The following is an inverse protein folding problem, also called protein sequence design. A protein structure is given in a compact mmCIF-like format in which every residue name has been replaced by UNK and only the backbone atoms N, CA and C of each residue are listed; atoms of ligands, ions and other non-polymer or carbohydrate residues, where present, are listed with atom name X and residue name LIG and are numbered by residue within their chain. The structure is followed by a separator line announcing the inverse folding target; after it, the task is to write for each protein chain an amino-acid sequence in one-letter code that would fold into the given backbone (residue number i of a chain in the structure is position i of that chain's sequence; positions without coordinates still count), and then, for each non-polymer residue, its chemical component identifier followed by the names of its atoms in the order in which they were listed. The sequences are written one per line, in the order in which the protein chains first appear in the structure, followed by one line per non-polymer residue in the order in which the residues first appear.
data_IF_198308357683
#
_entry.id   IF_198308357683
#
_cell.length_a   1.000
_cell.length_b   1.000
_cell.length_c   1.000
_cell.angle_alpha   90.00
_cell.angle_beta   90.00
_cell.angle_gamma   90.00
#
_symmetry.space_group_name_H-M   'P 1'
#
loop_
_entity.id
_entity.type
_entity.pdbx_description
1 polymer ?
#
# COMPACT_ATOMS: atom_id res chain seq x y z
N UNK A 1 1.24 -10.75 3.98
CA UNK A 1 0.56 -11.67 3.46
C UNK A 1 -0.36 -10.77 2.29
N UNK A 2 -0.73 -11.82 1.41
CA UNK A 2 -1.11 -11.01 0.01
C UNK A 2 -2.56 -11.39 -0.25
N UNK A 3 -3.24 -10.30 0.09
CA UNK A 3 -4.53 -10.75 -0.06
C UNK A 3 -5.50 -10.40 -1.14
N UNK A 4 -4.77 -9.59 -1.61
CA UNK A 4 -5.35 -9.52 -3.31
C UNK A 4 -5.15 -10.96 -3.71
N UNK A 5 -4.39 -11.88 -3.45
CA UNK A 5 -4.04 -13.51 -3.97
C UNK A 5 -5.50 -14.29 -3.71
N UNK A 6 -6.04 -13.66 -2.17
CA UNK A 6 -7.16 -14.65 -2.06
C UNK A 6 -8.77 -14.23 -2.22
N UNK A 7 -9.16 -12.63 -2.17
CA UNK A 7 -10.24 -12.41 -2.24
C UNK A 7 -9.86 -10.93 -3.39
N UNK A 8 -9.86 -11.20 -4.43
CA UNK A 8 -9.49 -10.34 -5.85
C UNK A 8 -11.07 -8.97 -5.66
N UNK A 9 -12.34 -9.27 -5.05
CA UNK A 9 -12.87 -8.30 -4.78
C UNK A 9 -12.81 -7.32 -3.29
N UNK A 10 -11.79 -8.06 -2.50
CA UNK A 10 -11.56 -7.15 -1.36
C UNK A 10 -10.96 -6.21 -1.25
N UNK A 11 -11.85 -4.61 -1.29
CA UNK A 11 -11.52 -3.42 -1.18
C UNK A 11 -11.14 -2.02 0.00
N UNK A 12 -11.71 -3.40 0.57
CA UNK A 12 -11.09 -2.98 2.59
C UNK A 12 -10.70 -3.70 3.59
N UNK A 13 -10.11 -3.83 4.25
CA UNK A 13 -9.25 -4.39 4.61
C UNK A 13 -8.30 -3.55 5.86
N UNK A 14 -8.12 -4.31 7.24
CA UNK A 14 -7.42 -3.65 8.17
C UNK A 14 -5.85 -4.29 8.03
N UNK A 15 -5.10 -3.64 8.50
CA UNK A 15 -3.85 -4.16 8.31
C UNK A 15 -2.76 -3.02 9.39
N UNK A 16 -1.83 -3.81 9.77
CA UNK A 16 -0.34 -2.99 10.89
C UNK A 16 0.60 -2.92 10.25
N UNK A 17 0.97 -1.58 10.32
CA UNK A 17 2.15 -0.70 9.66
C UNK A 17 3.70 -1.01 10.99
N UNK A 18 4.20 -2.37 9.92
CA UNK A 18 5.44 -3.14 10.10
C UNK A 18 6.55 -2.60 10.19
N UNK A 19 6.79 -1.72 9.15
CA UNK A 19 8.23 -1.06 8.82
C UNK A 19 7.95 0.72 8.17
N UNK A 20 8.43 1.06 8.24
CA UNK A 20 8.35 2.89 7.38
C UNK A 20 9.77 2.73 7.00
N UNK A 21 10.01 3.29 5.72
CA UNK A 21 10.64 3.75 4.95
C UNK A 21 10.68 5.59 4.49
N UNK A 22 12.01 6.30 4.33
CA UNK A 22 11.27 7.27 3.45
C UNK A 22 12.74 7.04 2.43
N UNK A 23 12.19 7.42 1.07
CA UNK A 23 13.18 8.04 -0.29
C UNK A 23 12.91 8.87 -0.43
N UNK A 24 13.52 9.53 -1.92
CA UNK A 24 13.57 10.66 -2.14
C UNK A 24 11.85 11.08 -2.96
N UNK A 25 11.24 9.58 -3.24
CA UNK A 25 9.81 10.02 -3.71
C UNK A 25 8.88 10.03 -2.40
N UNK A 26 8.88 10.10 -1.38
CA UNK A 26 8.39 10.31 -0.02
C UNK A 26 8.70 8.63 0.93
N UNK A 27 7.46 8.98 2.08
CA UNK A 27 7.30 7.67 3.05
C UNK A 27 6.90 6.86 2.03
N UNK A 28 7.42 5.31 2.58
CA UNK A 28 6.79 4.33 2.14
C UNK A 28 6.18 3.56 3.55
N UNK A 29 5.25 2.57 3.46
CA UNK A 29 5.31 1.97 4.48
C UNK A 29 5.13 0.63 4.16
N UNK A 30 5.57 -0.55 4.68
CA UNK A 30 5.10 -1.73 4.49
C UNK A 30 4.01 -2.48 5.91
N UNK A 31 3.07 -3.12 5.38
CA UNK A 31 2.15 -3.70 5.90
C UNK A 31 2.03 -5.40 6.51
N UNK A 32 2.12 -5.64 7.43
CA UNK A 32 2.07 -6.98 7.81
C UNK A 32 1.11 -7.98 6.62
N UNK A 33 -0.22 -7.21 6.02
CA UNK A 33 -1.22 -7.50 5.22
C UNK A 33 -1.77 -6.57 4.16
N UNK A 34 -1.40 -7.14 2.96
CA UNK A 34 -1.82 -5.75 1.72
C UNK A 34 -3.18 -6.65 0.97
N UNK A 35 -4.02 -5.49 0.25
CA UNK A 35 -5.02 -6.14 -0.74
C UNK A 35 -4.71 -4.76 -1.85
N UNK A 36 -4.09 -4.40 -1.49
CA UNK A 36 -3.10 -3.76 -2.88
C UNK A 36 -2.02 -4.40 -3.87
N UNK A 37 -2.81 -4.41 -5.08
CA UNK A 37 -1.86 -5.10 -6.38
C UNK A 37 -0.91 -4.17 -6.77
N UNK A 38 0.53 -4.77 -6.15
CA UNK A 38 1.38 -3.75 -6.79
C UNK A 38 1.93 -3.57 -8.40
N UNK A 39 2.39 -2.93 -8.65
CA UNK A 39 2.58 -2.90 -10.24
C UNK A 39 3.63 -4.10 -10.69
N UNK A 40 3.24 -4.74 -11.28
CA UNK A 40 3.70 -5.84 -12.54
C UNK A 40 3.29 -6.65 -13.17
N UNK A 41 4.45 -7.06 -14.19
CA UNK A 41 4.28 -7.30 -15.86
C UNK A 41 3.41 -5.98 -16.64
N UNK A 42 3.29 -5.33 -16.68
CA UNK A 42 3.21 -3.67 -17.46
C UNK A 42 1.71 -3.16 -16.88
N UNK A 43 1.22 -4.19 -15.89
CA UNK A 43 -0.37 -3.58 -15.61
C UNK A 43 -0.06 -2.82 -14.10
N UNK A 44 -1.12 -1.72 -14.37
CA UNK A 44 -0.89 -0.65 -13.36
C UNK A 44 -1.27 -0.95 -11.89
N UNK A 45 -0.80 -0.62 -10.76
CA UNK A 45 -0.77 -1.04 -9.37
C UNK A 45 -2.06 -0.41 -9.02
N UNK A 46 -2.81 -0.85 -7.75
CA UNK A 46 -4.11 -0.50 -7.26
C UNK A 46 -4.14 1.02 -6.47
N UNK A 47 -4.68 1.69 -6.41
CA UNK A 47 -4.76 2.89 -6.02
C UNK A 47 -5.52 3.12 -4.57
N UNK A 48 -5.72 3.96 -3.87
CA UNK A 48 -6.87 3.74 -2.64
C UNK A 48 -6.20 4.67 -1.58
N UNK A 49 -6.25 4.59 -0.32
CA UNK A 49 -6.26 5.09 0.80
C UNK A 49 -5.62 4.17 2.03
N UNK A 50 -5.22 4.80 2.86
CA UNK A 50 -4.90 4.15 4.13
C UNK A 50 -5.39 5.36 5.45
N UNK A 51 -5.94 4.75 5.95
CA UNK A 51 -6.42 5.67 7.27
C UNK A 51 -6.10 5.20 8.34
N UNK A 52 -5.21 6.04 9.04
CA UNK A 52 -5.10 6.17 10.39
C UNK A 52 -4.95 7.16 10.87
N UNK A 53 -5.55 7.27 12.74
CA UNK A 53 -5.49 8.29 13.44
C UNK A 53 -6.63 9.58 13.13
N UNK A 54 -7.60 9.30 12.25
CA UNK A 54 -8.45 10.18 11.48
C UNK A 54 -7.95 11.01 10.37
N UNK A 55 -6.80 10.25 9.77
CA UNK A 55 -5.96 10.82 8.39
C UNK A 55 -6.40 10.12 7.49
N UNK A 56 -6.33 10.56 6.22
CA UNK A 56 -6.46 9.30 5.14
C UNK A 56 -5.10 9.90 3.98
N UNK A 57 -4.08 8.74 3.64
CA UNK A 57 -3.18 9.38 3.04
C UNK A 57 -3.70 8.17 1.74
N UNK A 58 -3.32 8.98 0.63
CA UNK A 58 -3.44 8.61 -0.51
C UNK A 58 -1.94 7.78 -1.06
N UNK A 59 -2.14 6.29 -1.29
CA UNK A 59 -1.44 5.44 -2.06
C UNK A 59 -1.44 5.59 -3.67
N UNK A 60 0.12 6.25 -3.77
CA UNK A 60 -0.02 6.46 -4.95
C UNK A 60 1.39 5.38 -5.68
N UNK A 61 1.50 4.98 -5.18
CA UNK A 61 2.74 3.65 -5.77
C UNK A 61 2.42 2.48 -4.97
N UNK A 62 2.81 0.84 -5.35
CA UNK A 62 2.72 -0.43 -4.68
C UNK A 62 3.80 -0.84 -5.39
N UNK A 63 4.77 -1.12 -4.78
CA UNK A 63 5.90 -2.12 -4.65
C UNK A 63 5.74 -3.44 -3.90
N UNK A 64 6.88 -4.39 -4.73
CA UNK A 64 7.06 -5.88 -4.16
C UNK A 64 8.52 -5.79 -4.43
N UNK A 65 8.86 -6.16 -3.01
CA UNK A 65 10.70 -6.27 -2.93
C UNK A 65 10.50 -7.65 -1.88
N UNK A 66 11.09 -8.79 -2.31
CA UNK A 66 10.77 -10.02 -1.82
C UNK A 66 9.76 -10.77 -1.55
N UNK A 67 9.27 -11.15 -0.22
CA UNK A 67 7.84 -11.48 -0.07
C UNK A 67 6.68 -10.17 0.25
N UNK A 68 7.53 -9.04 0.56
CA UNK A 68 7.60 -7.14 0.90
C UNK A 68 6.07 -6.61 0.37
N UNK A 69 5.41 -5.95 0.23
CA UNK A 69 4.67 -5.41 -0.36
C UNK A 69 4.83 -3.74 0.15
N UNK A 70 5.34 -2.83 -0.55
CA UNK A 70 5.45 -1.71 -0.05
C UNK A 70 4.51 -0.48 -0.31
N UNK A 71 3.82 0.27 0.15
CA UNK A 71 3.29 1.41 -0.31
C UNK A 71 3.53 2.93 -0.17
N UNK A 72 3.79 3.61 -1.18
CA UNK A 72 3.98 4.84 -1.55
C UNK A 72 2.67 5.91 -1.05
N UNK A 73 3.36 6.26 0.00
CA UNK A 73 1.87 7.95 0.63
C UNK A 73 2.31 9.12 -0.38
N UNK A 74 1.29 9.05 -0.82
CA UNK A 74 1.22 10.77 -1.42
C UNK A 74 1.06 11.95 -0.38
N UNK A 75 0.95 13.02 -0.56
CA UNK A 75 0.67 14.12 0.38
C UNK A 75 -0.66 13.64 0.68
N UNK A 76 -1.33 14.00 2.04
CA UNK A 76 -2.60 14.01 2.83
C UNK A 76 -3.06 15.15 1.96
N UNK A 77 -4.38 15.27 1.91
CA UNK A 77 -5.49 15.95 1.19
C UNK A 77 -5.52 17.20 2.19
N UNK A 78 -5.21 18.33 2.40
CA UNK A 78 -5.26 19.11 3.17
C UNK A 78 -6.81 19.64 3.86
#
# INVERSE_FOLDING_TARGET
MRLDRHDSYLTTFQATVVEARRSERGLWLRLDRSAFYPTAGGQPHDTGTLEAAGHAYPVVDVEVEGDSVWHLLGAAPG
#
